data_IF_996478014455
#
_entry.id   IF_996478014455
#
_cell.length_a   1.000
_cell.length_b   1.000
_cell.length_c   1.000
_cell.angle_alpha   90.00
_cell.angle_beta   90.00
_cell.angle_gamma   90.00
#
_symmetry.space_group_name_H-M   'P 1'
#
loop_
_entity.id
_entity.type
_entity.pdbx_description
1 polymer ?
#
# COMPACT_ATOMS: atom_id res chain seq x y z
N UNK A 1 -21.14 7.59 -22.74
CA UNK A 1 -19.42 6.57 -23.07
C UNK A 1 -19.12 5.90 -21.65
N UNK A 2 -19.76 4.74 -21.85
CA UNK A 2 -18.76 3.86 -20.63
C UNK A 2 -17.86 3.54 -20.71
N UNK A 3 -16.68 3.84 -20.87
CA UNK A 3 -15.28 3.29 -21.26
C UNK A 3 -15.17 2.00 -20.55
N UNK A 4 -14.66 0.79 -21.34
CA UNK A 4 -14.35 -0.49 -20.67
C UNK A 4 -13.08 -0.45 -19.81
N UNK A 5 -12.93 -0.56 -18.57
CA UNK A 5 -11.59 -0.64 -18.28
C UNK A 5 -10.75 -1.46 -18.57
N UNK A 6 -9.22 -1.10 -19.30
CA UNK A 6 -8.59 -1.63 -20.13
C UNK A 6 -8.16 -2.88 -19.29
N UNK A 7 -8.34 -4.28 -19.46
CA UNK A 7 -8.17 -5.57 -18.56
C UNK A 7 -6.96 -5.77 -18.01
N UNK A 8 -5.98 -5.34 -18.80
CA UNK A 8 -4.46 -5.56 -18.64
C UNK A 8 -4.09 -4.27 -18.13
N UNK A 9 -4.73 -2.95 -17.91
CA UNK A 9 -3.97 -1.29 -17.88
C UNK A 9 -3.10 -1.69 -16.53
N UNK A 10 -3.25 -2.54 -15.34
CA UNK A 10 -2.42 -2.29 -14.38
C UNK A 10 -1.11 -3.04 -14.52
N UNK A 11 -1.20 -4.33 -15.00
CA UNK A 11 -0.10 -5.11 -15.39
C UNK A 11 1.05 -4.22 -16.31
N UNK A 12 0.29 -4.08 -17.78
CA UNK A 12 0.95 -3.42 -18.44
C UNK A 12 1.72 -1.97 -17.90
N UNK A 13 1.00 -1.48 -16.62
CA UNK A 13 1.23 -0.07 -16.45
C UNK A 13 2.74 -0.19 -15.42
N UNK A 14 2.51 -1.37 -14.52
CA UNK A 14 3.12 -1.58 -13.40
C UNK A 14 4.35 -2.42 -13.41
N UNK A 15 3.82 -3.15 -14.44
CA UNK A 15 5.16 -4.58 -14.71
C UNK A 15 6.41 -4.44 -14.44
N UNK A 16 7.04 -3.11 -14.57
CA UNK A 16 8.44 -3.05 -14.02
C UNK A 16 8.51 -2.73 -12.36
N UNK A 17 7.53 -2.48 -11.77
CA UNK A 17 7.44 -2.56 -10.32
C UNK A 17 6.96 -4.01 -9.68
N UNK A 18 6.11 -4.27 -10.51
CA UNK A 18 6.20 -6.19 -9.78
C UNK A 18 7.38 -6.87 -10.08
N UNK A 19 8.45 -6.72 -11.07
CA UNK A 19 9.31 -7.09 -11.51
C UNK A 19 10.37 -6.96 -10.38
N UNK A 20 10.22 -5.45 -10.01
CA UNK A 20 11.30 -4.88 -9.19
C UNK A 20 11.12 -5.41 -7.92
N UNK A 21 10.07 -5.89 -6.89
CA UNK A 21 9.34 -5.87 -5.75
C UNK A 21 9.53 -7.48 -5.31
N UNK A 22 9.65 -8.33 -6.92
CA UNK A 22 9.78 -9.53 -6.53
C UNK A 22 11.58 -10.27 -6.93
N UNK A 23 12.21 -9.22 -7.43
CA UNK A 23 13.56 -9.17 -7.29
C UNK A 23 14.40 -8.95 -5.44
N UNK A 24 13.63 -7.57 -5.70
CA UNK A 24 14.14 -6.95 -3.94
C UNK A 24 13.58 -8.32 -2.74
N UNK A 25 12.66 -9.04 -2.96
CA UNK A 25 12.15 -9.66 -1.96
C UNK A 25 12.68 -11.19 -2.65
N UNK A 26 13.27 -11.55 -3.68
CA UNK A 26 14.28 -12.66 -3.43
C UNK A 26 15.74 -12.61 -3.21
N UNK A 27 16.13 -11.74 -3.83
CA UNK A 27 16.69 -11.06 -2.54
C UNK A 27 17.66 -11.38 -1.12
N UNK A 28 16.63 -10.76 -0.75
CA UNK A 28 16.40 -10.45 0.95
C UNK A 28 16.43 -11.86 1.16
N UNK A 29 16.00 -12.75 0.73
CA UNK A 29 15.74 -14.33 0.63
C UNK A 29 17.56 -14.73 1.01
N UNK A 30 17.47 -14.33 -0.32
CA UNK A 30 18.76 -15.26 -0.78
C UNK A 30 20.07 -14.76 0.01
N UNK A 31 20.08 -13.45 0.73
CA UNK A 31 20.65 -12.74 1.19
C UNK A 31 20.91 -13.19 2.88
N UNK A 32 19.96 -13.92 3.24
CA UNK A 32 19.67 -13.94 4.63
C UNK A 32 19.68 -12.25 5.17
N UNK A 33 18.80 -11.37 4.26
CA UNK A 33 18.39 -10.21 5.03
C UNK A 33 17.26 -9.43 5.25
N UNK A 34 17.14 -8.13 5.91
CA UNK A 34 15.65 -7.83 5.92
C UNK A 34 14.96 -7.63 4.68
N UNK A 35 13.84 -7.87 4.24
CA UNK A 35 13.18 -7.48 3.15
C UNK A 35 12.54 -5.63 3.49
N UNK A 36 13.20 -5.15 2.23
CA UNK A 36 12.26 -3.35 2.03
C UNK A 36 11.01 -2.54 2.47
N UNK A 37 10.37 -3.89 2.36
CA UNK A 37 8.73 -3.48 2.60
C UNK A 37 8.27 -4.79 3.97
N UNK A 38 8.18 -4.40 4.86
CA UNK A 38 7.55 -5.12 6.24
C UNK A 38 6.42 -4.86 6.44
N UNK A 39 5.39 -5.30 7.20
CA UNK A 39 4.07 -5.63 7.82
C UNK A 39 3.58 -4.01 8.14
N UNK A 40 4.83 -3.35 8.73
CA UNK A 40 4.45 -2.09 9.42
C UNK A 40 4.22 -1.20 7.90
N UNK A 41 4.83 -1.16 6.87
CA UNK A 41 4.79 -0.09 5.54
C UNK A 41 3.58 -1.00 5.21
N UNK A 42 2.57 -1.66 5.26
CA UNK A 42 1.72 -2.38 4.60
C UNK A 42 0.08 -1.84 5.61
N UNK A 43 0.78 -1.60 7.41
CA UNK A 43 -0.27 -1.25 8.07
C UNK A 43 -0.57 0.53 8.48
N UNK A 44 0.67 1.61 8.40
CA UNK A 44 1.00 2.54 7.77
C UNK A 44 -0.26 3.07 7.30
N UNK A 45 -0.78 3.00 6.08
CA UNK A 45 -1.60 3.28 4.94
C UNK A 45 -3.03 3.31 5.19
N UNK A 46 -3.51 1.82 6.02
CA UNK A 46 -4.54 1.43 6.27
C UNK A 46 -5.06 2.28 7.90
N UNK A 47 -4.06 2.97 8.98
CA UNK A 47 -4.17 3.99 10.21
C UNK A 47 -4.43 4.89 9.60
N UNK A 48 -4.05 5.78 8.59
CA UNK A 48 -4.20 6.59 8.10
C UNK A 48 -5.53 6.80 6.93
N UNK A 49 -5.68 5.80 6.36
CA UNK A 49 -7.43 5.41 5.69
C UNK A 49 -8.28 5.40 6.73
N UNK A 50 -8.25 5.08 7.81
CA UNK A 50 -9.44 4.74 9.05
C UNK A 50 -9.47 6.15 9.76
N UNK A 51 -8.44 6.46 10.18
CA UNK A 51 -8.39 8.65 10.73
C UNK A 51 -9.14 9.38 9.61
N UNK A 52 -8.47 9.53 8.11
CA UNK A 52 -9.23 10.47 7.12
C UNK A 52 -10.79 10.22 7.23
N UNK A 53 -11.49 8.64 7.43
CA UNK A 53 -12.76 8.27 7.34
C UNK A 53 -13.03 8.73 8.75
N UNK A 54 -13.02 8.76 10.03
CA UNK A 54 -13.09 9.25 11.41
C UNK A 54 -13.54 10.77 11.49
N UNK A 55 -12.03 11.12 10.88
CA UNK A 55 -12.08 12.64 10.46
C UNK A 55 -13.81 13.09 9.51
N UNK A 56 -13.73 12.83 8.56
CA UNK A 56 -14.70 13.13 7.63
C UNK A 56 -16.35 12.77 8.30
N UNK A 57 -16.36 11.75 9.31
CA UNK A 57 -17.61 11.71 9.76
C UNK A 57 -17.94 12.43 10.83
N UNK A 58 -16.73 12.96 11.68
CA UNK A 58 -17.00 13.51 13.34
C UNK A 58 -16.75 15.24 12.70
N UNK A 59 -16.53 15.54 11.39
CA UNK A 59 -16.22 16.95 11.57
C UNK A 59 -14.94 17.49 12.22
N UNK A 60 -14.13 17.01 12.40
CA UNK A 60 -13.00 17.16 13.36
C UNK A 60 -11.58 17.02 12.73
N UNK A 61 -10.22 17.20 13.05
CA UNK A 61 -8.91 16.64 12.64
C UNK A 61 -9.01 15.39 13.83
N UNK A 62 -8.54 13.99 13.07
CA UNK A 62 -8.09 13.36 14.15
C UNK A 62 -7.04 13.03 14.23
N UNK A 63 -6.02 12.52 14.68
CA UNK A 63 -4.52 12.30 14.82
C UNK A 63 -4.69 10.71 14.54
N UNK A 64 -3.75 10.10 14.07
CA UNK A 64 -3.30 9.05 13.65
C UNK A 64 -3.32 8.10 14.96
N UNK A 65 -2.76 8.97 16.10
CA UNK A 65 -2.75 7.66 17.18
C UNK A 65 -3.52 7.60 17.85
N UNK A 66 -5.11 8.28 17.75
CA UNK A 66 -6.50 7.59 18.03
C UNK A 66 -7.12 6.38 17.30
N UNK A 67 -6.27 6.17 16.15
CA UNK A 67 -6.91 4.76 15.53
C UNK A 67 -5.56 4.01 15.71
N UNK A 68 -5.97 2.39 15.87
CA UNK A 68 -5.49 1.45 16.27
C UNK A 68 -6.01 0.56 15.21
N UNK A 69 -5.74 0.15 13.95
CA UNK A 69 -5.96 -0.66 13.33
C UNK A 69 -5.78 -2.02 13.99
#
# INVERSE_FOLDING_TARGET
MIHAKPLYFFIERYLAAYADELRSFIRAILNDAEVEVTGYDGRAPVVLALAAGKSYREKRSVAVSEVSP
#
